data_IF_321210980640
#
_entry.id   IF_321210980640
#
_cell.length_a   1.000
_cell.length_b   1.000
_cell.length_c   1.000
_cell.angle_alpha   90.00
_cell.angle_beta   90.00
_cell.angle_gamma   90.00
#
_symmetry.space_group_name_H-M   'P 1'
#
loop_
_entity.id
_entity.type
_entity.pdbx_description
1 polymer ?
#
# COMPACT_ATOMS: atom_id res chain seq x y z
N UNK A 1 -14.93 -8.57 8.72
CA UNK A 1 -14.71 -9.51 8.38
C UNK A 1 -14.26 -9.11 6.78
N UNK A 2 -15.34 -10.18 5.83
CA UNK A 2 -15.00 -9.82 4.83
C UNK A 2 -14.89 -8.67 3.70
N UNK A 3 -15.39 -8.31 4.03
CA UNK A 3 -15.23 -6.79 3.00
C UNK A 3 -14.16 -5.81 3.18
N UNK A 4 -12.85 -5.86 4.14
CA UNK A 4 -11.54 -5.52 4.22
C UNK A 4 -10.90 -6.29 3.25
N UNK A 5 -11.34 -7.98 3.52
CA UNK A 5 -10.24 -8.84 2.63
C UNK A 5 -10.37 -8.51 1.44
N UNK A 6 -11.90 -8.40 0.71
CA UNK A 6 -12.12 -8.47 -0.54
C UNK A 6 -11.55 -6.62 -0.95
N UNK A 7 -11.19 -5.94 0.32
CA UNK A 7 -10.75 -4.07 -0.38
C UNK A 7 -9.21 -4.38 -0.35
N UNK A 8 -8.58 -5.17 0.68
CA UNK A 8 -7.18 -5.99 0.65
C UNK A 8 -6.79 -6.82 -0.92
N UNK A 9 -8.04 -7.59 -1.52
CA UNK A 9 -7.34 -7.59 -2.56
C UNK A 9 -8.04 -7.12 -4.14
N UNK A 10 -8.46 -5.93 -4.16
CA UNK A 10 -8.74 -5.06 -5.00
C UNK A 10 -7.21 -4.26 -5.23
N UNK A 11 -6.83 -3.67 -3.90
CA UNK A 11 -5.96 -2.85 -3.49
C UNK A 11 -4.33 -3.73 -4.15
N UNK A 12 -4.59 -4.75 -4.08
CA UNK A 12 -3.72 -6.09 -4.18
C UNK A 12 -3.28 -6.28 -5.79
N UNK A 13 -4.58 -6.65 -6.11
CA UNK A 13 -5.41 -6.58 -7.67
C UNK A 13 -4.02 -5.68 -8.57
N UNK A 14 -4.56 -4.23 -8.26
CA UNK A 14 -4.25 -2.73 -8.87
C UNK A 14 -2.56 -2.91 -8.63
N UNK A 15 -2.27 -3.29 -7.50
CA UNK A 15 -0.55 -3.33 -7.37
C UNK A 15 -0.20 -4.01 -8.15
N UNK A 16 -0.83 -4.94 -8.52
CA UNK A 16 0.10 -5.84 -9.76
C UNK A 16 -0.35 -5.78 -11.00
N UNK A 17 -1.53 -4.78 -11.00
CA UNK A 17 -1.26 -3.83 -12.61
C UNK A 17 -0.20 -2.94 -12.55
N UNK A 18 0.10 -2.61 -11.68
CA UNK A 18 0.97 -1.48 -11.59
C UNK A 18 2.49 -1.65 -11.63
N UNK A 19 2.85 -3.40 -11.44
CA UNK A 19 3.84 -4.42 -11.40
C UNK A 19 3.70 -4.43 -12.91
N UNK A 20 2.72 -5.31 -13.28
CA UNK A 20 2.78 -5.14 -15.02
C UNK A 20 3.32 -4.35 -15.56
N UNK A 21 3.12 -2.88 -15.34
CA UNK A 21 3.32 -1.77 -16.54
C UNK A 21 4.97 -1.74 -15.70
N UNK A 22 5.02 -1.39 -14.67
CA UNK A 22 6.64 -1.58 -14.41
C UNK A 22 7.34 -2.33 -14.96
N UNK A 23 7.17 -3.51 -15.15
CA UNK A 23 8.55 -4.46 -15.65
C UNK A 23 8.26 -4.56 -17.30
N UNK A 24 7.07 -4.26 -18.36
CA UNK A 24 6.58 -4.76 -19.65
C UNK A 24 6.31 -2.87 -20.47
N UNK A 25 6.38 -1.70 -19.30
CA UNK A 25 6.31 -0.76 -19.92
C UNK A 25 6.54 0.67 -19.00
N UNK A 26 8.06 0.43 -18.49
CA UNK A 26 8.55 1.40 -17.66
C UNK A 26 8.40 3.02 -18.31
N UNK A 27 8.01 3.43 -19.76
CA UNK A 27 7.47 4.94 -20.01
C UNK A 27 5.78 4.58 -19.38
N UNK A 28 4.99 4.09 -18.99
CA UNK A 28 3.80 4.08 -18.23
C UNK A 28 3.80 4.54 -16.77
N UNK A 29 5.04 3.82 -15.84
CA UNK A 29 4.98 3.99 -15.05
C UNK A 29 6.02 5.31 -14.63
N UNK A 30 6.77 5.80 -15.63
CA UNK A 30 7.62 6.76 -15.48
C UNK A 30 6.92 7.95 -15.45
N UNK A 31 5.35 7.91 -16.08
CA UNK A 31 5.12 8.97 -16.21
C UNK A 31 3.51 9.01 -15.22
N UNK A 32 3.28 8.03 -14.68
CA UNK A 32 2.40 7.83 -13.70
C UNK A 32 2.52 7.72 -12.29
N UNK A 33 4.10 7.95 -12.27
CA UNK A 33 4.62 8.32 -10.80
C UNK A 33 5.52 9.53 -10.84
N UNK A 34 7.04 8.85 -11.26
CA UNK A 34 8.15 10.00 -11.67
C UNK A 34 7.73 10.62 -12.74
N UNK A 35 6.87 11.60 -13.07
CA UNK A 35 7.36 12.30 -13.78
C UNK A 35 8.17 13.33 -14.35
N UNK A 36 9.05 13.76 -13.32
CA UNK A 36 10.13 14.49 -13.18
C UNK A 36 11.34 14.56 -13.29
N UNK A 37 11.41 13.22 -13.69
CA UNK A 37 12.86 12.80 -12.82
C UNK A 37 13.16 11.76 -14.18
N UNK A 38 14.24 11.48 -14.28
CA UNK A 38 14.98 10.44 -14.89
C UNK A 38 15.07 9.43 -14.33
N UNK A 39 14.03 8.30 -14.29
CA UNK A 39 14.73 6.95 -13.31
C UNK A 39 15.29 5.97 -14.57
N UNK A 40 16.69 5.63 -13.80
CA UNK A 40 16.97 3.91 -14.12
C UNK A 40 16.15 2.93 -14.76
N UNK A 41 16.46 2.00 -15.44
CA UNK A 41 16.24 1.12 -15.63
C UNK A 41 16.07 -0.09 -14.85
N UNK A 42 16.75 -0.32 -13.59
CA UNK A 42 17.40 -0.78 -12.62
C UNK A 42 16.86 -1.29 -11.48
N UNK A 43 16.01 0.61 -10.77
CA UNK A 43 15.34 1.00 -10.35
C UNK A 43 13.94 1.15 -10.42
N UNK A 44 13.51 0.74 -11.35
CA UNK A 44 12.03 0.53 -11.95
C UNK A 44 11.77 -0.87 -11.92
N UNK A 45 12.80 -2.01 -11.89
CA UNK A 45 13.04 -3.60 -11.78
C UNK A 45 12.62 -3.31 -9.92
N UNK A 46 13.36 -2.92 -9.50
CA UNK A 46 13.72 -2.49 -7.68
C UNK A 46 12.13 -2.78 -7.36
N UNK A 47 11.65 -1.57 -7.85
CA UNK A 47 10.31 -0.81 -7.86
C UNK A 47 9.19 -2.05 -7.86
N UNK A 48 9.38 -2.59 -8.98
CA UNK A 48 8.63 -3.77 -9.61
C UNK A 48 8.46 -4.90 -8.74
N UNK A 49 9.56 -5.50 -8.05
CA UNK A 49 9.67 -6.48 -6.82
C UNK A 49 9.59 -6.30 -5.79
N UNK A 50 9.25 -4.72 -5.38
CA UNK A 50 8.84 -4.35 -3.95
C UNK A 50 7.47 -4.49 -4.26
N UNK A 51 7.05 -3.78 -4.94
CA UNK A 51 5.49 -3.76 -5.29
C UNK A 51 4.95 -5.32 -5.17
N UNK A 52 5.11 -6.23 -6.24
CA UNK A 52 5.43 -7.63 -6.15
C UNK A 52 5.06 -8.25 -4.45
N UNK A 53 6.31 -7.66 -3.80
CA UNK A 53 6.43 -8.21 -1.97
C UNK A 53 5.05 -7.56 -1.38
N UNK A 54 4.69 -6.30 -1.73
CA UNK A 54 3.47 -6.05 -0.96
C UNK A 54 2.31 -6.32 -1.31
N UNK A 55 2.40 -6.66 -2.48
CA UNK A 55 1.01 -7.63 -3.02
C UNK A 55 0.71 -8.47 -2.49
N UNK A 56 2.13 -9.29 -2.44
CA UNK A 56 2.10 -11.11 -1.78
C UNK A 56 1.61 -10.61 -0.26
N UNK A 57 2.20 -9.80 0.36
CA UNK A 57 1.33 -9.34 1.77
C UNK A 57 -0.23 -9.04 1.66
N UNK A 58 -0.74 -8.46 0.82
CA UNK A 58 -1.31 -7.84 0.62
C UNK A 58 -2.71 -8.95 0.49
N UNK A 59 -2.61 -9.90 -0.74
CA UNK A 59 -3.34 -11.38 -0.33
C UNK A 59 -3.20 -12.09 0.29
N UNK A 60 -1.76 -12.27 0.78
CA UNK A 60 -1.88 -13.19 2.15
C UNK A 60 -2.69 -12.80 3.34
N UNK A 61 -2.60 -11.38 3.70
CA UNK A 61 -3.40 -10.41 4.65
C UNK A 61 -5.27 -10.86 4.47
N UNK A 62 -5.60 -10.60 3.41
CA UNK A 62 -6.39 -11.06 3.04
C UNK A 62 -7.61 -12.24 2.67
N UNK A 63 -6.67 -13.51 2.60
CA UNK A 63 -6.73 -14.81 3.32
C UNK A 63 -7.09 -15.00 4.78
N UNK A 64 -5.75 -14.22 5.33
CA UNK A 64 -5.75 -14.93 6.36
C UNK A 64 -5.88 -13.81 7.69
N UNK A 65 -7.09 -12.69 7.70
CA UNK A 65 -7.35 -11.45 8.36
C UNK A 65 -6.92 -11.82 10.00
N UNK A 66 -6.95 -13.17 10.54
CA UNK A 66 -7.09 -13.32 11.89
C UNK A 66 -5.64 -13.15 12.47
N UNK A 67 -4.40 -13.12 11.40
CA UNK A 67 -3.60 -13.45 11.86
C UNK A 67 -2.69 -12.14 11.64
N UNK A 68 -2.71 -11.42 13.13
CA UNK A 68 -2.35 -10.40 13.66
C UNK A 68 -0.58 -10.06 13.26
N UNK A 69 0.29 -10.54 13.16
CA UNK A 69 1.05 -10.35 12.67
C UNK A 69 1.36 -9.96 11.27
N UNK A 70 0.74 -10.81 10.34
CA UNK A 70 0.80 -10.89 9.20
C UNK A 70 -0.28 -9.42 8.66
N UNK A 71 -1.01 -9.07 9.31
CA UNK A 71 -1.88 -7.78 9.36
C UNK A 71 -1.29 -6.77 10.14
N UNK A 72 -0.30 -6.43 11.01
CA UNK A 72 0.59 -5.48 11.13
C UNK A 72 1.69 -5.41 9.93
N UNK A 73 2.21 -6.60 9.57
CA UNK A 73 2.93 -6.59 8.52
C UNK A 73 2.51 -5.81 7.08
N UNK A 74 1.30 -5.88 6.97
CA UNK A 74 0.32 -5.28 5.78
C UNK A 74 0.06 -3.99 6.13
N UNK A 75 -0.39 -3.90 7.41
CA UNK A 75 -0.77 -2.52 7.33
C UNK A 75 0.55 -1.35 7.67
N UNK A 76 2.06 -2.09 8.44
CA UNK A 76 2.96 -0.83 7.87
C UNK A 76 3.62 -1.50 6.63
N UNK A 77 3.50 -2.00 5.72
CA UNK A 77 3.64 -1.85 4.04
C UNK A 77 3.09 -0.46 3.73
N UNK A 78 1.73 -0.61 4.11
CA UNK A 78 1.11 0.63 3.40
C UNK A 78 1.75 1.74 4.30
N UNK A 79 1.90 2.08 5.29
CA UNK A 79 2.72 3.24 6.11
C UNK A 79 3.69 3.49 5.45
N UNK A 80 5.31 2.36 4.89
CA UNK A 80 6.28 2.61 4.31
C UNK A 80 5.97 2.94 2.79
N UNK A 81 5.31 2.60 2.41
CA UNK A 81 4.65 3.17 1.03
C UNK A 81 3.99 4.77 0.58
N UNK A 82 3.20 4.73 1.83
CA UNK A 82 2.63 6.57 2.01
C UNK A 82 4.20 7.19 2.31
N UNK A 83 4.78 7.03 3.36
CA UNK A 83 5.96 7.39 3.64
C UNK A 83 7.09 7.70 2.46
N UNK A 84 7.30 6.85 1.82
CA UNK A 84 8.21 6.71 0.57
C UNK A 84 7.69 7.98 -0.32
N UNK A 85 6.59 7.60 -0.68
CA UNK A 85 5.60 9.03 -1.73
C UNK A 85 6.11 9.88 -1.23
N UNK A 86 5.57 10.24 0.16
CA UNK A 86 5.69 11.62 0.98
C UNK A 86 6.59 12.14 1.27
N UNK A 87 8.00 11.23 0.96
CA UNK A 87 9.66 11.87 1.42
C UNK A 87 9.81 12.16 -0.23
N UNK A 88 9.10 11.85 -0.93
CA UNK A 88 9.45 11.63 -3.03
C UNK A 88 8.73 12.98 -3.52
N UNK A 89 7.92 13.80 -2.31
CA UNK A 89 6.92 14.88 -2.72
C UNK A 89 7.92 16.09 -2.18
N UNK A 90 7.76 15.71 -0.62
CA UNK A 90 8.18 16.69 0.01
C UNK A 90 9.58 17.13 0.15
N UNK A 91 10.77 16.33 -0.24
CA UNK A 91 12.22 16.49 -0.10
C UNK A 91 12.76 16.66 -1.35
N UNK A 92 12.20 15.58 -1.80
CA UNK A 92 12.87 15.13 -3.86
C UNK A 92 12.40 15.84 -4.75
N UNK A 93 11.03 16.46 -4.51
CA UNK A 93 10.04 17.12 -5.53
C UNK A 93 10.23 16.29 -6.89
N UNK A 94 10.23 14.67 -7.11
CA UNK A 94 10.27 13.81 -8.24
C UNK A 94 8.62 13.68 -8.37
N UNK A 95 7.52 13.88 -7.71
CA UNK A 95 6.40 13.21 -8.16
C UNK A 95 5.32 14.85 -8.08
N UNK A 96 4.34 14.25 -8.88
CA UNK A 96 3.36 15.09 -9.19
C UNK A 96 2.33 14.68 -7.58
N UNK A 97 1.82 16.29 -7.18
CA UNK A 97 0.56 15.96 -6.54
C UNK A 97 -0.53 15.14 -6.87
N UNK A 98 -1.14 15.31 -8.41
CA UNK A 98 -1.85 14.24 -9.02
C UNK A 98 -1.64 12.58 -8.35
N UNK A 99 -0.87 12.62 -8.64
CA UNK A 99 -0.19 10.85 -8.48
C UNK A 99 0.05 10.39 -7.04
N UNK A 100 0.62 11.88 -5.68
CA UNK A 100 0.42 11.35 -5.07
C UNK A 100 -0.66 11.41 -4.22
N UNK A 101 -1.87 11.94 -4.71
CA UNK A 101 -3.65 12.41 -4.12
C UNK A 101 -3.83 10.53 -4.80
N UNK A 102 -4.00 10.27 -5.17
CA UNK A 102 -4.51 8.99 -5.79
C UNK A 102 -3.50 8.09 -5.15
N UNK A 103 -2.32 7.64 -4.58
CA UNK A 103 -1.43 6.96 -3.93
C UNK A 103 -2.53 6.87 -2.92
N UNK A 104 -2.33 8.42 -1.73
CA UNK A 104 -2.81 8.58 -0.74
C UNK A 104 -3.92 8.35 -0.58
N UNK A 105 -4.92 8.35 -1.43
CA UNK A 105 -6.33 7.92 -1.11
C UNK A 105 -6.17 6.39 -1.08
N UNK A 106 -5.97 5.90 -2.06
CA UNK A 106 -6.09 4.38 -1.73
C UNK A 106 -5.18 3.56 -0.48
N UNK A 107 -3.98 4.06 -0.09
CA UNK A 107 -3.01 3.80 0.82
C UNK A 107 -3.43 4.24 2.35
N UNK A 108 -4.09 5.92 1.99
CA UNK A 108 -4.81 5.79 3.22
C UNK A 108 -6.48 5.49 3.92
N UNK A 109 -7.27 5.20 3.00
CA UNK A 109 -8.08 4.47 2.73
C UNK A 109 -7.73 3.05 3.54
N UNK A 110 -7.01 2.32 3.19
CA UNK A 110 -6.76 0.73 3.61
C UNK A 110 -6.08 0.96 5.28
N UNK A 111 -5.19 2.04 5.78
CA UNK A 111 -4.99 2.46 6.39
C UNK A 111 -5.78 2.59 7.75
N UNK A 112 -6.98 3.22 7.27
CA UNK A 112 -7.97 3.92 8.51
C UNK A 112 -8.64 2.98 8.87
N UNK A 113 -8.99 2.00 7.68
CA UNK A 113 -9.94 0.36 7.40
C UNK A 113 -9.23 -0.02 8.40
N UNK A 114 -7.53 -0.59 8.46
CA UNK A 114 -7.21 -1.30 9.01
C UNK A 114 -6.97 -1.06 10.83
N UNK A 115 -6.85 -0.04 11.15
CA UNK A 115 -6.88 0.66 12.13
C UNK A 115 -8.47 0.08 13.05
N UNK A 116 -9.03 1.14 12.38
CA UNK A 116 -10.94 0.88 13.08
C UNK A 116 -11.41 -0.64 12.69
N UNK A 117 -10.54 -1.57 12.26
CA UNK A 117 -11.04 -2.87 12.25
C UNK A 117 -9.86 -3.46 13.27
N UNK A 118 -9.04 -2.87 13.71
CA UNK A 118 -8.35 -3.37 14.84
C UNK A 118 -8.55 -3.23 16.12
N UNK A 119 -8.95 -1.73 16.04
CA UNK A 119 -9.96 -1.74 17.61
C UNK A 119 -11.41 -2.08 17.93
N UNK A 120 -11.78 -2.68 16.10
CA UNK A 120 -13.13 -3.96 16.50
C UNK A 120 -12.46 -4.98 17.11
N UNK A 121 -11.51 -5.86 16.93
CA UNK A 121 -10.82 -6.56 17.58
C UNK A 121 -10.37 -6.67 19.20
N UNK A 122 -10.35 -5.81 19.58
CA UNK A 122 -9.79 -5.71 20.86
C UNK A 122 -11.34 -5.65 21.24
N UNK A 123 -11.28 -6.91 22.08
CA UNK A 123 -12.30 -6.81 23.39
C UNK A 123 -12.03 -5.67 23.89
N UNK A 124 -13.35 -4.86 24.14
CA UNK A 124 -13.54 -4.37 25.37
C UNK A 124 -13.26 -4.97 26.45
N UNK A 125 -12.04 -4.50 27.49
CA UNK A 125 -11.82 -4.75 28.86
C UNK A 125 -13.08 -4.67 29.61
N UNK A 126 -14.22 -5.38 30.00
CA UNK A 126 -15.33 -4.92 30.73
C UNK A 126 -14.69 -4.27 31.95
N UNK A 127 -14.80 -3.18 31.89
CA UNK A 127 -15.09 -2.32 33.24
C UNK A 127 -15.62 -2.78 34.51
N UNK A 128 -14.49 -3.35 35.39
CA UNK A 128 -14.90 -3.97 36.54
C UNK A 128 -15.59 -2.82 36.99
N UNK A 129 -16.68 -3.19 37.51
CA UNK A 129 -17.88 -2.75 38.29
C UNK A 129 -17.57 -2.71 40.01
N UNK A 130 -16.86 -2.11 40.09
CA UNK A 130 -16.37 -1.45 41.75
C UNK A 130 -17.82 -1.95 42.72
#
# INVERSE_FOLDING_TARGET
>A
MKALGWWLMLVGSLRLASVWFGFFDIWALRRAVFSQTTMSEIHGRTFGVWTLLTCTMCFLCALNLDNKPLYLATFLSFIYALGHFLTEYLIYHTMAIGNLATVGVFAGTSIVWMLVQWNAHEPQTPLKKD
#
